data_IF_240988234574
#
_entry.id   IF_240988234574
#
_cell.length_a   1.000
_cell.length_b   1.000
_cell.length_c   1.000
_cell.angle_alpha   90.00
_cell.angle_beta   90.00
_cell.angle_gamma   90.00
#
_symmetry.space_group_name_H-M   'P 1'
#
loop_
_entity.id
_entity.type
_entity.pdbx_description
1 polymer ?
#
# COMPACT_ATOMS: atom_id res chain seq x y z
N UNK A 1 36.31 26.94 5.37
CA UNK A 1 34.61 25.80 5.86
C UNK A 1 33.46 26.02 6.72
N UNK A 2 32.56 26.37 6.11
CA UNK A 2 31.37 26.06 6.80
C UNK A 2 30.33 25.36 6.59
N UNK A 3 30.33 24.11 6.98
CA UNK A 3 29.00 23.55 6.30
C UNK A 3 28.41 23.17 7.87
N UNK A 4 27.27 24.20 7.54
CA UNK A 4 26.26 24.45 8.61
C UNK A 4 24.98 23.55 8.32
N UNK A 5 24.86 22.60 8.45
CA UNK A 5 23.42 21.59 8.39
C UNK A 5 22.00 22.78 7.65
N UNK A 6 22.07 22.22 6.64
CA UNK A 6 20.71 22.57 6.51
C UNK A 6 19.88 21.32 6.47
N UNK A 7 19.00 21.11 7.87
CA UNK A 7 18.13 20.21 8.46
C UNK A 7 16.88 20.59 7.23
N UNK A 8 16.54 19.49 6.57
CA UNK A 8 15.12 19.78 5.67
C UNK A 8 14.19 19.84 6.68
N UNK A 9 13.55 21.32 6.24
CA UNK A 9 12.33 21.78 7.01
C UNK A 9 11.22 20.95 5.84
N UNK A 10 10.56 20.63 6.90
CA UNK A 10 9.54 19.90 6.59
C UNK A 10 7.76 20.75 6.06
N UNK A 11 7.52 20.31 5.08
CA UNK A 11 6.24 21.31 4.19
C UNK A 11 5.21 20.77 4.47
N UNK A 12 4.31 21.46 5.42
CA UNK A 12 3.09 21.14 6.13
C UNK A 12 1.95 21.80 5.36
N UNK A 13 2.27 22.38 3.93
CA UNK A 13 1.19 22.22 3.13
C UNK A 13 0.44 21.96 2.71
N UNK A 14 -0.68 22.18 2.81
CA UNK A 14 -2.10 21.41 2.56
C UNK A 14 -2.08 21.38 0.45
N UNK A 15 -2.28 20.91 -0.03
CA UNK A 15 -2.76 20.45 -1.61
C UNK A 15 -4.10 20.80 -1.80
N UNK A 16 -4.81 21.85 -1.89
CA UNK A 16 -6.44 22.31 -2.09
C UNK A 16 -6.68 21.54 -3.06
N UNK A 17 -6.03 21.14 -4.35
CA UNK A 17 -6.46 20.30 -5.48
C UNK A 17 -6.68 19.57 -5.70
N UNK A 18 -5.71 18.75 -4.26
CA UNK A 18 -5.94 17.03 -4.27
C UNK A 18 -6.42 16.55 -3.03
N UNK A 19 -7.34 16.97 -2.68
CA UNK A 19 -8.73 17.00 -1.26
C UNK A 19 -9.56 15.57 -1.59
N UNK A 20 -9.46 14.67 -0.55
CA UNK A 20 -10.45 13.09 -0.84
C UNK A 20 -10.96 13.30 0.78
N UNK A 21 -12.60 12.98 0.75
CA UNK A 21 -12.80 12.56 2.02
C UNK A 21 -13.20 11.02 1.38
N UNK A 22 -12.49 10.12 2.87
CA UNK A 22 -12.02 9.00 3.23
C UNK A 22 -13.70 8.56 3.45
N UNK A 23 -14.08 6.86 3.36
CA UNK A 23 -15.46 6.43 3.48
C UNK A 23 -15.19 5.01 3.71
N UNK A 24 -15.10 4.59 4.98
CA UNK A 24 -14.92 3.03 4.85
C UNK A 24 -16.10 2.08 5.31
N UNK A 25 -15.81 1.19 4.37
CA UNK A 25 -16.89 0.11 3.84
C UNK A 25 -16.77 -1.29 4.39
N UNK A 26 -17.32 -1.93 5.10
CA UNK A 26 -16.95 -3.36 5.27
C UNK A 26 -17.71 -4.17 6.29
N UNK A 27 -17.80 -5.38 5.98
CA UNK A 27 -18.47 -6.50 6.30
C UNK A 27 -18.22 -7.15 7.65
N UNK A 28 -17.34 -6.17 8.47
CA UNK A 28 -16.62 -6.59 9.60
C UNK A 28 -16.37 -8.04 10.05
N UNK A 29 -15.77 -8.78 8.66
CA UNK A 29 -15.06 -10.07 8.34
C UNK A 29 -13.92 -10.25 7.59
N UNK A 30 -14.41 -10.65 6.76
CA UNK A 30 -13.55 -10.26 5.69
C UNK A 30 -12.76 -8.93 4.59
N UNK A 31 -13.89 -7.87 4.07
CA UNK A 31 -13.39 -7.19 3.88
C UNK A 31 -13.61 -5.85 3.83
N UNK A 32 -12.66 -4.78 3.59
CA UNK A 32 -12.79 -3.71 3.56
C UNK A 32 -11.98 -2.80 2.42
N UNK A 33 -13.43 -1.83 2.24
CA UNK A 33 -13.24 -0.72 1.44
C UNK A 33 -13.41 0.34 1.72
N UNK A 34 -11.98 1.20 1.05
CA UNK A 34 -11.78 2.26 1.59
C UNK A 34 -11.98 3.14 0.38
N UNK A 35 -13.50 3.60 0.07
CA UNK A 35 -13.59 4.94 -0.83
C UNK A 35 -13.70 6.13 -0.73
N UNK A 36 -12.33 6.80 -1.67
CA UNK A 36 -11.63 8.42 -1.77
C UNK A 36 -12.87 9.34 -2.80
N UNK A 37 -13.59 10.13 -2.05
CA UNK A 37 -14.62 10.91 -2.72
C UNK A 37 -13.45 11.92 -3.08
N UNK A 38 -13.51 12.16 -4.26
CA UNK A 38 -12.75 13.75 -4.18
C UNK A 38 -13.70 14.62 -3.82
N UNK A 39 -13.33 16.09 -3.22
CA UNK A 39 -13.79 16.84 -2.67
C UNK A 39 -12.81 18.40 -2.96
N UNK A 40 -13.65 19.79 -3.04
CA UNK A 40 -13.01 21.06 -3.34
C UNK A 40 -12.69 21.45 -1.55
N UNK A 41 -12.08 22.86 -1.79
CA UNK A 41 -11.47 23.42 -0.81
C UNK A 41 -12.67 23.91 0.25
N UNK A 42 -13.88 23.81 0.04
CA UNK A 42 -15.07 23.82 1.35
C UNK A 42 -15.69 22.50 1.46
N UNK A 43 -14.91 21.62 1.41
CA UNK A 43 -15.20 20.00 1.33
C UNK A 43 -16.30 19.76 0.57
N UNK A 44 -17.20 20.30 -0.33
CA UNK A 44 -18.01 19.83 -1.75
C UNK A 44 -17.74 18.65 -1.77
N UNK A 45 -18.41 17.68 -2.46
CA UNK A 45 -17.98 16.33 -3.28
C UNK A 45 -17.78 17.42 -4.74
N UNK A 46 -16.55 16.72 -5.35
CA UNK A 46 -16.36 17.06 -6.49
C UNK A 46 -16.40 15.99 -7.69
N UNK A 47 -17.56 16.26 -8.56
CA UNK A 47 -18.26 15.92 -9.40
C UNK A 47 -17.05 15.49 -11.03
N UNK A 48 -16.20 16.01 -11.07
CA UNK A 48 -15.17 16.11 -12.15
C UNK A 48 -14.22 15.29 -12.12
N UNK A 49 -13.93 14.51 -10.99
CA UNK A 49 -13.15 13.39 -10.42
C UNK A 49 -14.41 12.36 -10.27
N UNK A 50 -13.33 11.05 -10.73
CA UNK A 50 -13.86 9.75 -10.61
C UNK A 50 -13.40 9.12 -9.02
N UNK A 51 -14.38 8.90 -8.08
CA UNK A 51 -13.90 8.19 -6.94
C UNK A 51 -12.87 7.26 -7.24
N UNK A 52 -12.01 6.90 -5.82
CA UNK A 52 -11.22 6.11 -5.99
C UNK A 52 -11.36 4.90 -4.95
N UNK A 53 -11.51 3.25 -5.10
CA UNK A 53 -11.59 2.44 -4.54
C UNK A 53 -10.49 1.86 -4.05
N UNK A 54 -9.89 1.45 -2.41
CA UNK A 54 -8.93 0.77 -2.36
C UNK A 54 -10.16 -0.58 -1.35
N UNK A 55 -9.70 -1.57 -2.07
CA UNK A 55 -9.68 -2.83 -1.45
C UNK A 55 -8.65 -2.96 -0.09
N UNK A 56 -9.02 -3.57 1.20
CA UNK A 56 -8.10 -4.42 2.07
C UNK A 56 -8.92 -5.59 2.73
N UNK A 57 -7.97 -6.87 2.92
CA UNK A 57 -7.86 -7.41 3.92
C UNK A 57 -6.85 -7.45 4.75
N UNK A 58 -7.04 -9.14 5.45
CA UNK A 58 -6.13 -9.39 6.52
C UNK A 58 -6.09 -10.77 6.24
N UNK A 59 -4.66 -11.48 6.17
CA UNK A 59 -4.43 -12.92 6.00
C UNK A 59 -3.69 -12.96 6.80
N UNK A 60 -3.84 -13.83 7.50
CA UNK A 60 -2.85 -14.88 8.62
C UNK A 60 -1.85 -15.96 8.43
N UNK A 61 -0.90 -15.65 8.29
CA UNK A 61 0.35 -16.13 7.89
C UNK A 61 1.12 -17.03 9.32
N UNK A 62 1.68 -17.84 9.05
CA UNK A 62 2.58 -18.31 10.53
C UNK A 62 3.18 -17.35 11.20
N UNK A 63 3.83 -16.10 10.77
CA UNK A 63 4.75 -15.20 11.32
C UNK A 63 3.52 -14.19 11.48
N UNK A 64 2.22 -14.11 11.71
CA UNK A 64 1.62 -13.46 11.65
C UNK A 64 0.81 -12.73 10.69
N UNK A 65 -0.19 -11.68 10.97
CA UNK A 65 -0.87 -11.30 10.17
C UNK A 65 -0.14 -10.23 8.86
N UNK A 66 -0.55 -10.72 7.74
CA UNK A 66 -0.27 -10.00 6.57
C UNK A 66 -1.68 -9.27 5.79
N UNK A 67 -1.08 -8.35 5.85
CA UNK A 67 -2.39 -6.90 5.34
C UNK A 67 -2.15 -7.23 3.51
N UNK A 68 -2.78 -7.16 3.13
CA UNK A 68 -3.41 -7.20 1.55
C UNK A 68 -4.20 -5.98 1.20
N UNK A 69 -3.34 -5.32 0.07
CA UNK A 69 -4.51 -4.24 -0.37
C UNK A 69 -4.49 -3.71 -1.86
N UNK A 70 -5.34 -3.70 -2.51
CA UNK A 70 -5.36 -3.38 -4.05
C UNK A 70 -6.31 -2.49 -3.88
N UNK A 71 -5.82 -1.84 -5.37
CA UNK A 71 -6.90 -0.53 -6.31
C UNK A 71 -8.10 -1.41 -6.67
N UNK A 72 -9.16 -0.84 -7.13
CA UNK A 72 -10.05 -1.65 -7.44
C UNK A 72 -10.81 -0.78 -8.74
N UNK A 73 -10.69 -1.24 -10.06
CA UNK A 73 -11.41 -0.62 -11.01
C UNK A 73 -12.67 -0.48 -10.80
N UNK A 74 -13.40 0.24 -10.33
CA UNK A 74 -14.65 0.92 -10.31
C UNK A 74 -15.11 2.21 -9.95
N UNK A 75 -16.23 2.39 -10.51
CA UNK A 75 -16.80 3.70 -10.60
C UNK A 75 -18.01 3.57 -9.28
N UNK A 76 -18.41 2.75 -9.40
CA UNK A 76 -19.58 2.72 -7.54
C UNK A 76 -19.38 1.65 -6.53
N UNK A 77 -19.43 1.45 -5.48
CA UNK A 77 -19.45 0.82 -4.92
C UNK A 77 -20.15 -0.70 -5.44
N UNK A 78 -20.76 -0.65 -5.77
CA UNK A 78 -21.53 -2.18 -6.36
C UNK A 78 -20.27 -2.67 -7.37
N UNK A 79 -20.12 -2.12 -8.20
CA UNK A 79 -18.51 -2.34 -9.08
C UNK A 79 -17.32 -2.65 -7.75
N UNK A 80 -17.15 -2.05 -7.62
CA UNK A 80 -15.84 -2.09 -6.34
C UNK A 80 -16.65 -3.74 -5.49
N UNK A 81 -17.72 -4.16 -5.51
CA UNK A 81 -17.97 -5.31 -4.24
C UNK A 81 -17.14 -6.27 -5.32
N UNK A 82 -18.29 -6.33 -6.43
CA UNK A 82 -17.81 -7.28 -7.62
C UNK A 82 -16.14 -7.47 -8.27
N UNK A 83 -15.10 -6.26 -8.31
CA UNK A 83 -13.71 -6.70 -8.85
C UNK A 83 -13.01 -6.97 -7.30
N UNK A 84 -13.28 -6.98 -6.12
CA UNK A 84 -12.81 -7.34 -4.62
C UNK A 84 -12.01 -8.63 -4.80
N UNK A 85 -12.93 -9.43 -5.15
CA UNK A 85 -12.29 -10.91 -5.23
C UNK A 85 -11.20 -11.25 -5.77
N UNK A 86 -11.45 -10.61 -6.98
CA UNK A 86 -10.13 -10.35 -8.49
C UNK A 86 -9.11 -9.96 -7.93
N UNK A 87 -8.87 -8.81 -7.59
CA UNK A 87 -8.26 -7.96 -7.11
C UNK A 87 -7.23 -8.06 -5.44
N UNK A 88 -7.89 -8.64 -5.07
CA UNK A 88 -7.12 -9.38 -3.74
C UNK A 88 -6.46 -10.94 -4.02
N UNK A 89 -7.09 -11.74 -5.05
CA UNK A 89 -6.39 -12.85 -5.59
C UNK A 89 -5.06 -11.90 -6.29
N UNK A 90 -4.88 -11.25 -7.22
CA UNK A 90 -3.92 -10.75 -7.73
C UNK A 90 -2.73 -10.08 -6.66
N UNK A 91 -3.39 -9.39 -5.83
CA UNK A 91 -2.65 -8.87 -4.85
C UNK A 91 -2.16 -10.10 -3.85
N UNK A 92 -2.26 -11.12 -3.45
CA UNK A 92 -1.76 -12.25 -2.91
C UNK A 92 -1.02 -12.56 -3.93
N UNK A 93 -1.42 -12.62 -5.10
CA UNK A 93 0.02 -13.87 -5.97
C UNK A 93 1.11 -12.93 -5.91
N UNK A 94 0.91 -11.26 -6.04
CA UNK A 94 2.00 -10.65 -6.07
C UNK A 94 3.11 -10.54 -4.60
N UNK A 95 2.24 -10.44 -3.83
CA UNK A 95 3.05 -10.73 -1.83
C UNK A 95 3.80 -11.73 -2.26
N UNK A 96 2.79 -13.02 -2.76
CA UNK A 96 3.52 -14.42 -2.61
C UNK A 96 5.29 -14.35 -3.49
N UNK A 97 4.96 -13.70 -4.05
CA UNK A 97 5.90 -13.95 -5.23
C UNK A 97 7.13 -12.71 -5.26
N UNK A 98 6.80 -11.41 -4.13
CA UNK A 98 7.73 -10.62 -3.67
C UNK A 98 8.54 -10.83 -2.54
N UNK A 99 7.84 -12.11 -1.52
CA UNK A 99 8.43 -12.63 -0.62
C UNK A 99 9.35 -13.74 -0.73
N UNK A 100 9.08 -14.76 -2.40
CA UNK A 100 9.73 -15.63 -2.68
C UNK A 100 10.69 -14.66 -3.37
N UNK A 101 11.17 -13.68 -3.87
CA UNK A 101 12.11 -12.53 -4.27
C UNK A 101 13.14 -12.34 -3.20
N UNK A 102 12.38 -11.89 -1.69
CA UNK A 102 13.13 -10.62 -0.65
C UNK A 102 13.95 -12.52 0.03
N UNK A 103 13.40 -13.34 -0.03
CA UNK A 103 13.61 -14.63 0.82
C UNK A 103 15.45 -15.26 -0.18
N UNK A 104 15.35 -15.03 -1.31
CA UNK A 104 16.12 -15.59 -2.13
C UNK A 104 17.44 -14.66 -2.35
N UNK A 105 17.31 -13.02 -2.05
CA UNK A 105 17.99 -11.85 -2.24
C UNK A 105 18.93 -11.97 -0.76
N UNK A 106 18.28 -12.57 0.33
CA UNK A 106 18.51 -12.76 1.62
C UNK A 106 19.30 -13.89 1.54
N UNK A 107 18.90 -15.00 1.19
CA UNK A 107 20.30 -16.16 1.09
C UNK A 107 21.48 -16.15 0.42
N UNK A 108 21.46 -14.89 -0.84
CA UNK A 108 22.79 -14.73 -1.99
C UNK A 108 23.64 -13.77 -0.95
N UNK A 109 22.93 -12.89 -0.37
CA UNK A 109 23.68 -11.67 0.61
C UNK A 109 24.80 -12.54 1.52
N UNK A 110 23.84 -13.75 2.50
CA UNK A 110 24.18 -13.94 3.32
C UNK A 110 25.30 -15.21 3.15
N UNK A 111 25.41 -15.38 1.65
CA UNK A 111 26.65 -16.45 0.99
C UNK A 111 27.60 -15.52 0.97
N UNK A 112 27.31 -14.32 0.53
CA UNK A 112 28.44 -13.19 -0.03
C UNK A 112 29.29 -12.97 1.67
N UNK A 113 28.66 -12.91 2.42
CA UNK A 113 29.48 -12.00 3.27
C UNK A 113 29.51 -13.03 4.35
N UNK A 114 29.45 -14.63 4.02
CA UNK A 114 30.08 -15.76 4.31
C UNK A 114 31.42 -16.24 3.83
N UNK A 115 31.72 -15.64 2.37
CA UNK A 115 32.65 -15.69 1.89
C UNK A 115 33.98 -14.63 1.92
N UNK A 116 33.61 -13.59 2.64
CA UNK A 116 34.53 -12.32 2.95
C UNK A 116 35.44 -13.21 4.19
N UNK A 117 34.94 -13.89 4.85
CA UNK A 117 35.90 -14.68 6.01
C UNK A 117 37.10 -15.37 5.50
N UNK A 118 38.33 -15.07 5.08
CA UNK A 118 39.51 -15.25 4.87
C UNK A 118 40.09 -15.78 6.35
N UNK A 119 40.57 -17.16 6.80
CA UNK A 119 40.93 -17.47 7.90
C UNK A 119 42.32 -17.44 7.58
N UNK A 120 43.24 -16.56 8.37
CA UNK A 120 44.48 -16.20 8.43
C UNK A 120 45.74 -17.20 8.66
N UNK A 121 46.45 -17.58 7.78
CA UNK A 121 47.84 -18.00 8.30
C UNK A 121 49.00 -17.30 7.37
#
# INVERSE_FOLDING_TARGET
>A
MSNGEQGQKIDFTVDKNNLYREESITDIKVASIRRLIPIDAKGKDDSSRNPIFMAQTQLMSPEGPVPLQSALKAGSIEEAIDEFPGAMQIALDEMVERLKKVREEQMRKKDEASNIIVPGR
#
